data_IF_656907776322
#
_entry.id   IF_656907776322
#
_cell.length_a   1.000
_cell.length_b   1.000
_cell.length_c   1.000
_cell.angle_alpha   90.00
_cell.angle_beta   90.00
_cell.angle_gamma   90.00
#
_symmetry.space_group_name_H-M   'P 1'
#
loop_
_entity.id
_entity.type
_entity.pdbx_description
1 polymer ?
#
# COMPACT_ATOMS: atom_id res chain seq x y z
N UNK A 1 -4.82 -12.11 2.66
CA UNK A 1 -4.93 -10.86 2.03
C UNK A 1 -5.24 -11.16 0.74
N UNK A 2 -5.23 -12.48 0.24
CA UNK A 2 -5.47 -12.54 -1.07
C UNK A 2 -6.77 -11.73 -1.85
N UNK A 3 -7.99 -11.36 -1.11
CA UNK A 3 -8.51 -10.73 -1.47
C UNK A 3 -8.44 -9.15 -2.14
N UNK A 4 -7.77 -8.64 -1.33
CA UNK A 4 -7.33 -7.11 -1.38
C UNK A 4 -5.97 -7.30 -2.68
N UNK A 5 -5.16 -8.21 -2.78
CA UNK A 5 -4.39 -8.50 -3.62
C UNK A 5 -5.15 -8.82 -4.89
N UNK A 6 -5.99 -9.55 -4.91
CA UNK A 6 -7.10 -9.79 -6.58
C UNK A 6 -7.93 -8.07 -6.39
N UNK A 7 -8.39 -7.44 -5.46
CA UNK A 7 -8.55 -6.25 -5.80
C UNK A 7 -7.93 -5.39 -6.72
N UNK A 8 -6.68 -5.40 -6.74
CA UNK A 8 -5.24 -4.48 -6.93
C UNK A 8 -5.08 -5.17 -8.19
N UNK A 9 -5.67 -6.23 -9.09
CA UNK A 9 -5.05 -7.05 -9.89
C UNK A 9 -5.30 -5.93 -11.33
N UNK A 10 -6.45 -5.26 -11.63
CA UNK A 10 -7.12 -4.82 -12.58
C UNK A 10 -6.80 -3.43 -12.54
N UNK A 11 -6.60 -2.55 -11.14
CA UNK A 11 -6.52 -1.02 -11.32
C UNK A 11 -5.54 -0.92 -10.23
N UNK A 12 -5.19 0.69 -10.88
CA UNK A 12 -3.32 1.29 -10.08
C UNK A 12 -3.99 1.27 -8.83
N UNK A 13 -4.93 1.73 -8.53
CA UNK A 13 -5.82 2.08 -6.78
C UNK A 13 -6.57 0.96 -6.66
N UNK A 14 -7.00 1.38 -5.30
CA UNK A 14 -8.18 0.06 -4.37
C UNK A 14 -9.61 0.62 -4.83
N UNK A 15 -9.47 1.79 -5.63
CA UNK A 15 -10.68 2.60 -5.90
C UNK A 15 -10.87 2.62 -7.17
N UNK A 16 -10.21 1.84 -7.95
CA UNK A 16 -9.88 2.10 -9.86
C UNK A 16 -8.73 3.11 -9.93
N UNK A 17 -8.77 4.19 -10.99
CA UNK A 17 -7.61 4.86 -11.60
C UNK A 17 -7.35 6.00 -10.65
N UNK A 18 -8.15 6.19 -9.86
CA UNK A 18 -7.82 7.87 -8.49
C UNK A 18 -7.45 7.09 -7.73
N UNK A 19 -6.54 7.71 -6.86
CA UNK A 19 -5.59 7.96 -5.77
C UNK A 19 -6.52 8.47 -4.67
N UNK A 20 -7.22 7.51 -3.84
CA UNK A 20 -8.31 8.21 -2.72
C UNK A 20 -7.86 8.10 -1.44
N UNK A 21 -8.58 8.29 -0.27
CA UNK A 21 -8.46 7.96 1.28
C UNK A 21 -8.16 6.85 1.70
N UNK A 22 -8.98 5.96 0.88
CA UNK A 22 -8.84 4.11 1.22
C UNK A 22 -7.49 3.99 0.84
N UNK A 23 -6.46 4.50 0.05
CA UNK A 23 -5.79 3.98 -0.72
C UNK A 23 -4.48 3.95 0.85
N UNK A 24 -4.99 5.72 1.10
CA UNK A 24 -3.73 6.23 1.85
C UNK A 24 -4.01 5.25 3.40
N UNK A 25 -5.25 4.79 3.53
CA UNK A 25 -5.70 3.63 4.92
C UNK A 25 -4.93 2.28 4.81
N UNK A 26 -5.29 1.88 3.31
CA UNK A 26 -4.68 1.10 3.18
C UNK A 26 -3.25 0.27 3.36
N UNK A 27 -2.57 1.48 2.67
CA UNK A 27 -0.99 1.47 2.94
C UNK A 27 -0.33 1.25 4.24
N UNK A 28 -1.24 2.01 5.25
CA UNK A 28 -0.54 2.23 6.54
C UNK A 28 -1.10 0.99 7.39
N UNK A 29 -1.97 0.04 6.79
CA UNK A 29 -2.62 -1.32 7.47
C UNK A 29 -1.69 -1.89 6.91
N UNK A 30 -1.46 -1.95 5.45
CA UNK A 30 0.31 -2.90 5.18
C UNK A 30 1.13 -3.05 5.38
N UNK A 31 1.69 -1.46 5.85
CA UNK A 31 3.16 -1.50 6.65
C UNK A 31 2.75 -2.08 7.89
N UNK A 32 2.11 -1.65 8.88
CA UNK A 32 1.64 -2.93 9.71
C UNK A 32 1.95 -4.09 10.08
N UNK A 33 1.44 -4.65 8.68
CA UNK A 33 1.53 -6.09 8.32
C UNK A 33 2.47 -6.73 7.84
N UNK A 34 3.62 -6.20 7.08
CA UNK A 34 4.87 -5.88 7.17
C UNK A 34 5.73 -6.02 8.63
N UNK A 35 5.19 -4.99 9.32
CA UNK A 35 6.20 -4.55 10.49
C UNK A 35 5.58 -6.25 11.75
N UNK A 36 4.97 -6.39 11.83
CA UNK A 36 4.04 -7.62 12.55
C UNK A 36 4.60 -9.04 11.70
N UNK A 37 5.40 -8.80 10.73
CA UNK A 37 5.57 -10.01 10.10
C UNK A 37 4.87 -10.97 9.49
N UNK A 38 3.55 -10.80 8.89
CA UNK A 38 2.52 -11.10 8.28
C UNK A 38 3.49 -12.30 6.90
N UNK A 39 2.92 -13.40 6.41
CA UNK A 39 3.33 -14.11 5.26
C UNK A 39 2.45 -12.97 4.34
N UNK A 40 3.22 -12.34 3.36
CA UNK A 40 3.17 -11.63 2.69
C UNK A 40 3.55 -12.71 1.09
N UNK A 41 3.88 -13.59 0.79
CA UNK A 41 4.98 -14.49 0.13
C UNK A 41 3.77 -14.24 -1.25
N UNK A 42 3.93 -14.22 -2.00
CA UNK A 42 3.29 -14.43 -3.74
C UNK A 42 1.60 -13.41 -3.94
N UNK A 43 2.01 -12.09 -3.11
CA UNK A 43 0.81 -11.17 -3.22
C UNK A 43 1.73 -9.85 -3.97
N UNK A 44 1.69 -10.29 -5.28
CA UNK A 44 2.27 -9.36 -6.24
C UNK A 44 1.78 -8.16 -6.90
N UNK A 45 0.56 -7.86 -6.56
CA UNK A 45 -0.59 -6.89 -6.44
C UNK A 45 -0.27 -5.86 -5.65
N UNK A 46 -0.55 -6.49 -4.01
CA UNK A 46 0.08 -5.33 -2.96
C UNK A 46 1.52 -5.09 -3.28
N UNK A 47 2.49 -5.92 -3.57
CA UNK A 47 3.84 -5.59 -3.41
C UNK A 47 3.61 -4.60 -4.68
N UNK A 48 3.62 -4.67 -5.67
CA UNK A 48 3.68 -3.05 -7.02
C UNK A 48 2.89 -2.23 -6.28
N UNK A 49 1.39 -2.19 -5.74
CA UNK A 49 0.76 -1.27 -5.24
C UNK A 49 1.80 -0.75 -3.95
N UNK A 50 2.10 -1.03 -2.77
CA UNK A 50 3.05 -0.72 -2.06
C UNK A 50 4.32 0.35 -2.13
N UNK A 51 5.01 -0.03 -3.32
CA UNK A 51 6.13 0.45 -4.46
C UNK A 51 5.12 1.64 -4.49
N UNK A 52 4.02 1.68 -5.40
CA UNK A 52 3.12 2.76 -6.22
C UNK A 52 2.93 3.79 -5.26
N UNK A 53 2.59 3.41 -3.97
CA UNK A 53 2.10 4.39 -3.39
C UNK A 53 3.28 5.41 -2.19
N UNK A 54 4.28 4.40 -2.40
CA UNK A 54 5.55 4.58 -1.55
C UNK A 54 6.32 5.58 -2.06
N UNK A 55 5.93 5.76 -3.66
CA UNK A 55 7.12 6.61 -4.25
C UNK A 55 6.27 7.79 -4.30
N UNK A 56 5.10 8.35 -3.96
CA UNK A 56 4.44 9.53 -3.50
C UNK A 56 4.78 10.42 -2.93
N UNK A 57 5.61 11.52 -3.74
CA UNK A 57 5.93 12.71 -2.98
C UNK A 57 5.38 13.16 -1.30
N UNK A 58 3.77 13.27 -1.31
CA UNK A 58 3.67 13.62 0.18
C UNK A 58 3.62 12.39 0.72
N UNK A 59 3.61 10.87 0.31
CA UNK A 59 3.80 9.73 1.44
C UNK A 59 5.33 9.90 1.89
N UNK A 60 5.86 9.85 0.86
CA UNK A 60 7.26 10.40 1.62
C UNK A 60 7.49 11.02 2.73
N UNK A 61 7.06 12.54 2.33
CA UNK A 61 6.66 13.91 3.24
C UNK A 61 6.37 12.82 4.53
N UNK A 62 5.07 12.74 4.75
CA UNK A 62 4.12 12.36 6.01
C UNK A 62 5.53 11.05 6.54
N UNK A 63 5.63 10.09 5.93
CA UNK A 63 6.58 9.31 6.68
C UNK A 63 7.71 10.05 7.42
N UNK A 64 8.50 10.94 6.45
CA UNK A 64 9.42 11.82 7.11
C UNK A 64 9.25 12.31 8.70
N UNK A 65 8.22 13.19 8.74
CA UNK A 65 7.04 13.78 9.45
C UNK A 65 6.99 13.07 10.47
N UNK A 66 6.66 11.55 10.25
CA UNK A 66 6.40 11.01 11.55
C UNK A 66 7.84 10.13 12.36
N UNK A 67 9.15 10.32 11.13
CA UNK A 67 9.93 9.73 12.04
C UNK A 67 10.41 8.00 11.21
N UNK A 68 9.42 8.15 10.36
CA UNK A 68 9.58 6.59 9.15
C UNK A 68 9.69 6.85 8.24
N UNK A 69 11.32 6.19 8.45
CA UNK A 69 11.89 5.80 7.01
C UNK A 69 11.79 4.79 6.40
#
# INVERSE_FOLDING_TARGET
>A
MQYVDESLSDDQWICGQRFTIADAYLFTVLRWAYGVKLNMDGLTHIESYMQRVAKRPTVAAALKAEGLN
#
